data_IF_334462715089
#
_entry.id   IF_334462715089
#
_cell.length_a   1.000
_cell.length_b   1.000
_cell.length_c   1.000
_cell.angle_alpha   90.00
_cell.angle_beta   90.00
_cell.angle_gamma   90.00
#
_symmetry.space_group_name_H-M   'P 1'
#
loop_
_entity.id
_entity.type
_entity.pdbx_description
1 polymer ?
#
# COMPACT_ATOMS: atom_id res chain seq x y z
N UNK A 1 20.99 -3.97 -4.00
CA UNK A 1 20.78 -2.04 -3.86
C UNK A 1 21.05 -1.85 -2.79
N UNK A 2 21.74 -1.37 -2.85
CA UNK A 2 22.16 0.06 -1.70
C UNK A 2 20.90 1.03 -1.55
N UNK A 3 19.93 0.85 -0.77
CA UNK A 3 18.65 2.18 -1.15
C UNK A 3 17.80 1.33 -0.41
N UNK A 4 16.67 2.10 -0.09
CA UNK A 4 15.74 2.26 1.09
C UNK A 4 14.95 1.55 -0.46
N UNK A 5 14.42 -0.14 0.33
CA UNK A 5 12.71 -0.74 -0.42
C UNK A 5 12.10 -0.47 0.71
N UNK A 6 10.81 -0.40 0.15
CA UNK A 6 9.47 0.27 1.26
C UNK A 6 8.54 -0.75 0.32
N UNK A 7 7.93 -1.81 1.16
CA UNK A 7 5.97 -1.52 0.23
C UNK A 7 5.52 -1.60 1.46
N UNK A 8 4.18 -0.48 1.00
CA UNK A 8 3.36 -0.38 1.47
C UNK A 8 1.94 -0.58 0.99
N UNK A 9 1.21 -1.09 1.95
CA UNK A 9 -0.15 -1.45 1.14
C UNK A 9 -1.58 -0.34 1.55
N UNK A 10 -2.24 -0.05 0.46
CA UNK A 10 -3.49 0.77 0.37
C UNK A 10 -4.39 0.40 0.26
N UNK A 11 -5.67 0.85 1.21
CA UNK A 11 -7.20 0.55 0.50
C UNK A 11 -8.05 1.92 0.55
N UNK A 12 -8.45 2.11 -0.83
CA UNK A 12 -8.92 3.25 -0.63
C UNK A 12 -10.85 2.57 -1.11
N UNK A 13 -11.71 3.15 -0.36
CA UNK A 13 -13.20 3.23 -0.18
C UNK A 13 -14.24 4.17 -0.15
N UNK A 14 -15.15 4.56 -1.21
CA UNK A 14 -15.81 5.62 -0.82
C UNK A 14 -16.92 5.45 0.55
N UNK A 15 -17.36 4.74 0.71
CA UNK A 15 -18.31 4.46 1.91
C UNK A 15 -17.61 3.91 3.09
N UNK A 16 -16.14 3.13 3.47
CA UNK A 16 -16.16 1.58 4.23
C UNK A 16 -15.23 2.50 5.08
N UNK A 17 -15.43 2.38 6.75
CA UNK A 17 -15.06 3.01 7.50
C UNK A 17 -13.15 2.88 7.81
N UNK A 18 -12.55 4.08 8.19
CA UNK A 18 -11.03 2.76 8.93
C UNK A 18 -11.29 1.98 9.51
N UNK A 19 -12.32 2.00 10.82
CA UNK A 19 -12.64 0.54 11.78
C UNK A 19 -12.54 -0.58 11.05
N UNK A 20 -13.66 -0.53 9.64
CA UNK A 20 -14.36 -1.90 8.84
C UNK A 20 -12.97 -2.26 8.58
N UNK A 21 -12.11 -1.64 7.80
CA UNK A 21 -11.02 -1.78 6.69
C UNK A 21 -9.68 -2.15 7.47
N UNK A 22 -9.36 -1.75 9.27
CA UNK A 22 -8.75 -2.56 10.18
C UNK A 22 -9.18 -3.54 10.53
N UNK A 23 -10.09 -4.18 10.36
CA UNK A 23 -10.72 -5.58 11.14
C UNK A 23 -10.81 -6.47 10.19
N UNK A 24 -10.98 -5.84 9.36
CA UNK A 24 -11.27 -6.68 8.11
C UNK A 24 -9.37 -7.18 8.04
N UNK A 25 -8.58 -5.99 7.43
CA UNK A 25 -6.76 -6.52 7.23
C UNK A 25 -6.61 -7.41 8.74
N UNK A 26 -7.30 -7.23 9.80
CA UNK A 26 -6.81 -7.49 11.55
C UNK A 26 -5.65 -6.41 11.41
N UNK A 27 -4.90 -5.62 10.84
CA UNK A 27 -4.17 -4.35 11.16
C UNK A 27 -4.68 -3.13 11.61
N UNK A 28 -3.75 -2.24 12.64
CA UNK A 28 -3.73 -0.79 12.39
C UNK A 28 -3.05 -0.19 11.38
N UNK A 29 -3.74 0.61 10.72
CA UNK A 29 -3.01 1.68 9.57
C UNK A 29 -1.63 1.80 10.10
N UNK A 30 -0.84 2.27 9.64
CA UNK A 30 0.56 3.12 9.70
C UNK A 30 0.18 4.92 9.37
N UNK A 31 -1.12 5.69 8.42
CA UNK A 31 -1.42 5.97 8.34
C UNK A 31 -3.35 5.93 7.45
N UNK A 32 -3.67 7.24 7.94
CA UNK A 32 -5.22 6.35 7.19
C UNK A 32 -6.20 8.57 7.36
N UNK A 33 -7.15 8.05 6.48
CA UNK A 33 -8.16 9.15 6.46
C UNK A 33 -9.81 8.74 6.01
N UNK A 34 -10.69 9.26 7.03
CA UNK A 34 -11.80 8.55 6.53
C UNK A 34 -12.67 9.73 5.83
N UNK A 35 -13.81 9.01 4.44
CA UNK A 35 -14.46 9.76 4.06
C UNK A 35 -15.62 10.78 4.83
N UNK A 36 -16.13 11.91 4.34
CA UNK A 36 -16.85 12.79 5.12
C UNK A 36 -16.48 13.46 6.66
N UNK A 37 -14.95 12.30 6.94
CA UNK A 37 -14.06 13.74 7.52
C UNK A 37 -13.16 14.95 7.20
N UNK A 38 -13.57 16.11 8.28
CA UNK A 38 -12.70 17.19 7.58
C UNK A 38 -11.49 17.16 7.21
N UNK A 39 -10.51 17.86 6.28
CA UNK A 39 -9.06 17.27 5.59
C UNK A 39 -7.95 18.33 6.78
N UNK A 40 -6.88 17.97 6.92
CA UNK A 40 -6.02 18.39 7.52
C UNK A 40 -4.64 18.18 6.62
N UNK A 41 -3.87 19.42 7.34
CA UNK A 41 -2.33 18.86 6.60
C UNK A 41 -1.83 17.95 7.78
N UNK A 42 -0.65 17.15 7.00
CA UNK A 42 0.25 16.46 8.13
C UNK A 42 0.48 17.28 9.59
N UNK A 43 0.83 18.31 9.54
CA UNK A 43 0.91 19.31 11.08
C UNK A 43 -0.06 19.83 11.84
N UNK A 44 -1.62 19.27 11.14
CA UNK A 44 -2.56 19.21 12.02
C UNK A 44 -3.43 20.77 11.30
N UNK A 45 -2.94 21.35 10.36
CA UNK A 45 -3.94 22.65 9.96
C UNK A 45 -5.13 21.79 9.40
N UNK A 46 -6.14 22.28 9.42
CA UNK A 46 -7.47 21.81 9.02
C UNK A 46 -7.07 22.50 7.38
N UNK A 47 -7.76 21.86 6.79
CA UNK A 47 -7.68 22.37 5.49
C UNK A 47 -9.38 22.64 4.69
N UNK A 48 -9.67 23.39 3.65
CA UNK A 48 -11.10 23.39 3.61
C UNK A 48 -11.76 21.99 2.65
N UNK A 49 -12.76 21.40 3.04
CA UNK A 49 -13.33 20.61 2.50
C UNK A 49 -13.27 18.95 3.49
N UNK A 50 -13.52 17.77 2.70
CA UNK A 50 -13.99 16.91 3.52
C UNK A 50 -13.13 15.90 2.67
N UNK A 51 -12.49 14.89 2.62
CA UNK A 51 -12.48 13.78 2.36
C UNK A 51 -13.11 13.25 1.67
N UNK A 52 -13.56 12.86 0.11
CA UNK A 52 -14.50 12.08 -0.54
C UNK A 52 -14.53 10.31 -0.54
N UNK A 53 -13.07 10.06 0.16
CA UNK A 53 -12.90 8.80 0.14
C UNK A 53 -12.46 8.55 1.45
N UNK A 54 -12.62 7.13 2.30
CA UNK A 54 -11.66 6.85 3.18
C UNK A 54 -10.33 6.34 2.05
N UNK A 55 -9.37 5.84 3.24
CA UNK A 55 -8.07 5.86 2.52
C UNK A 55 -7.42 5.60 3.95
N UNK A 56 -7.17 3.96 3.47
CA UNK A 56 -6.07 3.14 5.00
C UNK A 56 -4.61 2.48 4.31
N UNK A 57 -3.76 2.88 4.83
CA UNK A 57 -2.43 2.77 4.51
C UNK A 57 -1.68 1.85 5.93
N UNK A 58 -0.94 1.11 5.07
CA UNK A 58 -0.04 0.13 6.15
C UNK A 58 1.15 -0.39 5.75
N UNK A 59 2.30 0.09 6.41
CA UNK A 59 3.71 -0.12 5.80
C UNK A 59 4.21 -1.71 6.39
N UNK A 60 4.34 -2.52 5.11
CA UNK A 60 4.84 -3.63 5.65
C UNK A 60 6.50 -3.63 6.10
N UNK A 61 6.26 -3.54 7.51
CA UNK A 61 8.06 -3.56 8.31
C UNK A 61 8.65 -4.98 8.88
N UNK A 62 10.11 -4.49 8.83
CA UNK A 62 10.79 -5.91 9.21
C UNK A 62 11.15 -7.05 7.94
N UNK A 63 11.16 -6.22 6.81
CA UNK A 63 11.68 -7.12 6.15
C UNK A 63 12.69 -6.72 5.28
N UNK A 64 13.78 -6.80 5.20
CA UNK A 64 15.36 -6.33 5.09
C UNK A 64 15.42 -7.09 3.75
N UNK A 65 14.67 -6.82 2.62
CA UNK A 65 14.53 -7.34 1.49
C UNK A 65 15.20 -6.11 0.66
N UNK A 66 16.54 -6.66 0.31
CA UNK A 66 17.12 -5.29 -0.57
C UNK A 66 16.91 -5.87 -2.13
N UNK A 67 15.88 -6.77 -2.39
CA UNK A 67 15.40 -7.60 -3.53
C UNK A 67 13.86 -7.12 -3.69
N UNK A 68 13.13 -6.75 -4.59
CA UNK A 68 12.10 -5.94 -5.13
C UNK A 68 11.09 -7.52 -5.10
N UNK A 69 11.68 -8.42 -5.80
CA UNK A 69 10.53 -9.57 -5.82
C UNK A 69 10.47 -10.72 -4.73
N UNK A 70 11.13 -10.70 -3.40
CA UNK A 70 11.26 -11.04 -2.35
C UNK A 70 10.47 -10.26 -1.67
N UNK A 71 10.60 -8.95 -1.70
CA UNK A 71 9.42 -8.16 -1.22
C UNK A 71 7.83 -8.01 -1.40
N UNK A 72 8.02 -8.33 -2.92
CA UNK A 72 6.75 -8.12 -3.30
C UNK A 72 5.81 -9.69 -3.45
N UNK A 73 7.06 -11.06 -3.22
CA UNK A 73 6.15 -12.30 -3.06
C UNK A 73 5.57 -11.99 -1.52
N UNK A 74 6.50 -11.95 -0.36
CA UNK A 74 5.75 -11.24 0.87
C UNK A 74 4.76 -10.67 1.10
N UNK A 75 4.18 -9.75 0.36
CA UNK A 75 3.18 -8.69 0.27
C UNK A 75 2.30 -9.43 -0.13
N UNK A 76 2.32 -10.42 -1.50
CA UNK A 76 1.32 -11.32 -1.33
C UNK A 76 0.93 -12.17 -0.58
N UNK A 77 1.92 -12.61 0.13
CA UNK A 77 1.35 -14.27 0.95
C UNK A 77 0.68 -13.32 2.59
N UNK A 78 1.30 -12.10 2.38
CA UNK A 78 0.07 -11.65 3.47
C UNK A 78 -0.81 -11.01 3.38
N UNK A 79 -1.01 -10.82 2.29
CA UNK A 79 -2.78 -10.64 1.82
C UNK A 79 -3.46 -11.84 1.57
N UNK A 80 -3.07 -12.74 1.12
CA UNK A 80 -3.26 -14.03 0.62
C UNK A 80 -4.16 -14.48 2.29
N UNK A 81 -3.63 -14.14 3.06
CA UNK A 81 -4.01 -14.34 4.62
C UNK A 81 -5.39 -13.80 5.13
N UNK A 82 -5.57 -12.77 4.25
CA UNK A 82 -6.68 -11.80 4.12
C UNK A 82 -7.93 -11.84 2.73
N UNK A 83 -7.44 -13.06 2.05
CA UNK A 83 -7.99 -13.08 0.97
C UNK A 83 -9.18 -12.65 0.67
N UNK A 84 -10.46 -13.27 1.69
CA UNK A 84 -11.47 -13.39 1.92
C UNK A 84 -12.09 -12.10 2.01
N UNK A 85 -11.69 -11.37 2.92
CA UNK A 85 -12.13 -9.54 2.96
C UNK A 85 -11.32 -8.90 1.80
N UNK A 86 -10.26 -8.92 1.33
CA UNK A 86 -9.86 -8.55 0.21
C UNK A 86 -10.53 -8.23 -0.81
N UNK A 87 -11.23 -9.47 -1.45
CA UNK A 87 -11.79 -10.20 -2.53
C UNK A 87 -13.56 -9.19 -1.96
N UNK A 88 -14.10 -8.95 -1.33
CA UNK A 88 -15.25 -8.64 -0.85
C UNK A 88 -14.57 -6.88 -1.19
N UNK A 89 -14.11 -6.78 -0.23
CA UNK A 89 -13.71 -5.33 -0.47
C UNK A 89 -13.66 -4.94 -1.81
N UNK A 90 -12.65 -5.39 -2.91
CA UNK A 90 -12.79 -5.30 -4.06
C UNK A 90 -13.82 -5.48 -4.70
N UNK A 91 -15.10 -6.42 -4.40
CA UNK A 91 -16.41 -6.28 -5.22
C UNK A 91 -17.15 -5.46 -4.27
N UNK A 92 -17.16 -4.93 -3.20
CA UNK A 92 -18.01 -3.44 -2.80
C UNK A 92 -17.21 -2.06 -3.73
N UNK A 93 -16.74 -2.30 -4.55
CA UNK A 93 -15.86 -0.84 -5.00
C UNK A 93 -14.59 -0.55 -4.59
N UNK A 94 -14.06 -0.84 -3.65
CA UNK A 94 -12.64 -0.84 -3.24
C UNK A 94 -12.00 -1.09 -4.17
N UNK A 95 -10.26 -0.50 -3.35
CA UNK A 95 -9.18 -0.82 -4.76
C UNK A 95 -7.81 -1.48 -3.70
N UNK A 96 -7.40 -1.72 -3.82
CA UNK A 96 -6.16 -2.36 -3.38
C UNK A 96 -5.10 -2.16 -4.35
N UNK A 97 -3.64 -1.47 -3.72
CA UNK A 97 -2.70 -1.18 -4.06
C UNK A 97 -1.46 -1.23 -3.25
N UNK A 98 -0.30 -2.43 -4.29
CA UNK A 98 1.18 -2.11 -2.98
C UNK A 98 1.85 -1.10 -3.95
N UNK A 99 2.47 0.06 -2.58
CA UNK A 99 3.25 0.63 -3.10
C UNK A 99 4.88 0.69 -3.14
N UNK A 100 5.72 0.39 -4.10
CA UNK A 100 6.94 -0.30 -3.75
C UNK A 100 7.78 1.19 -3.87
N UNK A 101 8.15 1.66 -2.46
CA UNK A 101 9.04 2.59 -2.58
C UNK A 101 10.28 2.24 -2.41
N UNK A 102 11.10 2.91 -3.25
CA UNK A 102 12.62 2.25 -3.87
C UNK A 102 13.77 3.74 -3.67
N UNK A 103 14.44 4.14 -2.63
CA UNK A 103 15.82 4.82 -2.53
C UNK A 103 16.68 4.16 -3.76
N UNK A 104 17.45 5.01 -4.96
CA UNK A 104 18.32 4.57 -5.96
C UNK A 104 19.38 5.85 -5.69
N UNK A 105 20.57 5.40 -5.16
CA UNK A 105 21.51 6.26 -5.61
C UNK A 105 22.00 6.85 -7.05
N UNK A 106 21.76 5.90 -7.90
CA UNK A 106 22.00 6.19 -9.46
C UNK A 106 21.24 5.71 -10.44
N UNK A 107 21.12 4.80 -11.09
CA UNK A 107 20.44 4.09 -11.98
C UNK A 107 20.03 2.85 -11.15
N UNK A 108 18.60 2.73 -11.41
CA UNK A 108 17.88 1.13 -11.04
C UNK A 108 16.82 0.65 -11.90
N UNK A 109 16.86 -0.28 -11.83
CA UNK A 109 15.82 -1.05 -12.93
C UNK A 109 15.83 -2.47 -12.34
N UNK A 110 14.72 -2.89 -12.24
CA UNK A 110 14.19 -4.20 -11.60
C UNK A 110 12.83 -4.92 -12.54
N UNK A 111 12.60 -6.03 -12.55
CA UNK A 111 11.89 -6.87 -13.55
C UNK A 111 11.22 -7.61 -11.99
N UNK A 112 9.74 -7.56 -12.81
CA UNK A 112 8.97 -8.13 -11.66
C UNK A 112 8.93 -9.83 -12.72
N UNK A 113 8.76 -11.25 -11.71
CA UNK A 113 8.66 -12.40 -12.53
C UNK A 113 7.16 -11.99 -12.54
N UNK A 114 6.50 -12.79 -14.09
CA UNK A 114 5.35 -12.82 -14.38
C UNK A 114 4.54 -13.76 -13.78
N UNK A 115 4.80 -14.69 -12.82
CA UNK A 115 4.24 -15.49 -11.76
C UNK A 115 3.56 -14.63 -10.52
N UNK A 116 4.67 -13.21 -10.42
CA UNK A 116 4.66 -12.43 -9.28
C UNK A 116 3.33 -11.72 -9.45
N UNK A 117 3.49 -11.43 -10.69
CA UNK A 117 2.52 -10.02 -11.38
C UNK A 117 0.96 -10.45 -11.69
N UNK A 118 0.87 -11.67 -11.68
CA UNK A 118 -0.10 -13.06 -12.02
C UNK A 118 -0.90 -13.51 -10.41
N UNK A 119 -0.42 -13.33 -9.44
CA UNK A 119 -0.74 -13.62 -7.82
C UNK A 119 -1.39 -11.99 -7.69
N UNK A 120 -0.93 -10.83 -7.98
CA UNK A 120 -1.06 -9.50 -8.20
C UNK A 120 -2.68 -9.52 -8.38
N UNK A 121 -2.48 -9.75 -9.87
CA UNK A 121 -3.79 -9.46 -10.27
C UNK A 121 -5.17 -10.73 -9.84
N UNK A 122 -4.60 -11.85 -9.51
CA UNK A 122 -5.76 -13.04 -8.93
C UNK A 122 -6.11 -12.55 -7.08
N UNK A 123 -5.22 -11.51 -6.87
CA UNK A 123 -5.34 -11.42 -5.29
C UNK A 123 -6.29 -9.49 -5.64
N UNK A 124 -6.23 -9.29 -6.96
CA UNK A 124 -6.70 -8.24 -7.22
C UNK A 124 -6.31 -6.89 -6.99
N UNK A 125 -4.83 -6.79 -6.72
CA UNK A 125 -3.90 -5.70 -6.45
C UNK A 125 -3.58 -5.26 -7.02
N UNK A 126 -3.19 -4.29 -7.51
CA UNK A 126 -2.42 -3.23 -8.75
C UNK A 126 -0.99 -2.76 -7.97
N UNK A 127 0.04 -2.39 -8.71
CA UNK A 127 1.33 -2.39 -8.44
C UNK A 127 1.59 -1.06 -8.18
N UNK A 128 2.41 0.02 -7.40
CA UNK A 128 2.23 0.80 -8.19
C UNK A 128 3.83 1.44 -7.41
N UNK A 129 4.93 1.54 -8.24
CA UNK A 129 6.21 2.21 -8.02
C UNK A 129 6.52 3.21 -7.89
N UNK A 130 7.16 3.88 -6.92
CA UNK A 130 7.79 5.41 -6.33
C UNK A 130 8.69 5.03 -6.59
N UNK A 131 9.82 5.69 -6.99
CA UNK A 131 11.37 5.43 -7.49
C UNK A 131 11.64 6.82 -7.11
N UNK A 132 13.03 7.00 -5.77
CA UNK A 132 13.56 8.41 -5.70
C UNK A 132 14.90 8.52 -5.87
N UNK A 133 15.39 9.47 -6.84
CA UNK A 133 17.04 9.35 -6.02
C UNK A 133 17.16 9.82 -4.35
N UNK A 134 18.13 8.79 -4.07
CA UNK A 134 18.78 8.92 -2.57
C UNK A 134 20.20 10.02 -2.65
N UNK A 135 20.21 11.18 -2.73
CA UNK A 135 21.16 12.45 -2.34
C UNK A 135 22.56 11.29 -1.50
N UNK A 136 23.64 11.23 -2.30
CA UNK A 136 24.56 11.14 -1.62
C UNK A 136 24.97 12.09 -0.15
N UNK A 137 25.24 11.56 0.81
CA UNK A 137 25.14 12.55 1.85
C UNK A 137 26.37 12.85 2.57
#
# INVERSE_FOLDING_TARGET
>A
MEGALLISIRLMHKNSSVEAISRGMREQPTGSHEAGKPRFTPKGKRLNGFYTETHWFYRLEGRDDSNVDLAVEAANLWLEERGDFVKEFVCSGGTVDYYITLGAGRFCAFELPLNLINKCAELGVSLGVEVFLEEEA
#
